data_IF_022715721374
#
_entry.id   IF_022715721374
#
_cell.length_a   1.000
_cell.length_b   1.000
_cell.length_c   1.000
_cell.angle_alpha   90.00
_cell.angle_beta   90.00
_cell.angle_gamma   90.00
#
_symmetry.space_group_name_H-M   'P 1'
#
loop_
_entity.id
_entity.type
_entity.pdbx_description
1 polymer ?
2 non-polymer ?
3 non-polymer ?
4 non-polymer ?
5 non-polymer ?
6 water ?
#
# COMPACT_ATOMS: atom_id res chain seq x y z
N UNK A 16 -4.46 -21.30 18.89
CA UNK A 16 -5.06 -20.11 18.27
C UNK A 16 -4.05 -19.04 17.89
N UNK A 17 -2.92 -19.00 18.61
CA UNK A 17 -1.82 -18.09 18.33
C UNK A 17 -0.91 -18.67 17.24
N UNK A 18 -0.90 -20.00 17.13
CA UNK A 18 -0.07 -20.72 16.16
C UNK A 18 -0.55 -20.42 14.73
N UNK A 19 -1.88 -20.46 14.52
CA UNK A 19 -2.48 -20.14 13.24
C UNK A 19 -2.09 -18.72 12.83
N UNK A 20 -2.29 -17.77 13.73
CA UNK A 20 -1.98 -16.37 13.47
C UNK A 20 -0.51 -16.22 13.11
N UNK A 21 0.39 -16.94 13.82
CA UNK A 21 1.81 -16.96 13.47
C UNK A 21 2.03 -17.50 12.04
N UNK A 22 1.28 -18.55 11.68
CA UNK A 22 1.32 -19.09 10.32
C UNK A 22 0.81 -18.06 9.31
N UNK A 23 -0.30 -17.37 9.64
CA UNK A 23 -0.88 -16.39 8.74
C UNK A 23 0.12 -15.28 8.42
N UNK A 24 0.88 -14.83 9.42
CA UNK A 24 1.89 -13.80 9.20
C UNK A 24 3.00 -14.29 8.29
N UNK A 25 3.32 -15.59 8.35
CA UNK A 25 4.35 -16.16 7.49
C UNK A 25 3.90 -16.22 6.03
N UNK A 26 2.58 -16.33 5.83
CA UNK A 26 1.99 -16.55 4.51
C UNK A 26 1.54 -15.25 3.86
N UNK A 27 1.20 -14.23 4.67
CA UNK A 27 0.60 -13.00 4.18
C UNK A 27 1.59 -11.84 4.34
N UNK A 28 2.11 -11.28 3.23
CA UNK A 28 2.89 -10.05 3.24
C UNK A 28 2.15 -8.91 3.96
N UNK A 29 2.86 -8.20 4.84
CA UNK A 29 2.34 -7.02 5.51
C UNK A 29 1.04 -7.31 6.28
N UNK A 30 0.93 -8.53 6.84
CA UNK A 30 -0.25 -8.96 7.56
C UNK A 30 -0.68 -7.93 8.61
N UNK A 31 0.26 -7.52 9.46
CA UNK A 31 -0.04 -6.56 10.51
C UNK A 31 -0.50 -5.24 9.91
N UNK A 32 0.22 -4.73 8.90
CA UNK A 32 -0.11 -3.46 8.27
C UNK A 32 -1.55 -3.48 7.74
N UNK A 33 -1.90 -4.51 6.96
CA UNK A 33 -3.18 -4.51 6.26
C UNK A 33 -4.34 -4.75 7.23
N UNK A 34 -4.17 -5.64 8.23
CA UNK A 34 -5.24 -5.92 9.18
C UNK A 34 -5.41 -4.71 10.10
N UNK A 35 -4.31 -4.15 10.60
CA UNK A 35 -4.37 -2.97 11.47
C UNK A 35 -5.00 -1.81 10.72
N UNK A 36 -4.67 -1.65 9.43
CA UNK A 36 -5.22 -0.57 8.62
C UNK A 36 -6.75 -0.64 8.62
N UNK A 37 -7.29 -1.85 8.52
CA UNK A 37 -8.74 -2.05 8.54
C UNK A 37 -9.32 -1.71 9.92
N UNK A 38 -8.65 -2.17 10.99
CA UNK A 38 -9.12 -1.90 12.34
C UNK A 38 -9.17 -0.40 12.59
N UNK A 39 -8.12 0.30 12.15
CA UNK A 39 -7.96 1.71 12.44
C UNK A 39 -8.97 2.53 11.62
N UNK A 40 -9.26 2.07 10.40
CA UNK A 40 -10.23 2.71 9.53
C UNK A 40 -11.62 2.60 10.14
N UNK A 41 -11.97 1.40 10.62
CA UNK A 41 -13.22 1.17 11.34
C UNK A 41 -13.26 2.07 12.57
N UNK A 42 -12.19 2.09 13.36
CA UNK A 42 -12.15 2.79 14.64
C UNK A 42 -12.33 4.30 14.43
N UNK A 43 -11.82 4.84 13.32
CA UNK A 43 -11.95 6.25 13.04
C UNK A 43 -13.39 6.60 12.62
N UNK A 44 -14.20 5.61 12.23
CA UNK A 44 -15.50 5.84 11.63
C UNK A 44 -16.64 5.62 12.63
N UNK A 45 -16.62 4.51 13.36
CA UNK A 45 -17.83 3.98 13.98
C UNK A 45 -18.04 4.63 15.35
N UNK A 46 -19.30 4.67 15.87
CA UNK A 46 -19.55 5.13 17.22
C UNK A 46 -19.04 4.10 18.23
N UNK A 47 -18.97 4.54 19.50
CA UNK A 47 -18.66 3.64 20.60
C UNK A 47 -19.67 2.49 20.59
N UNK A 48 -19.21 1.30 21.00
CA UNK A 48 -20.02 0.09 20.97
C UNK A 48 -20.66 -0.07 19.59
N UNK A 49 -19.86 -0.15 18.50
CA UNK A 49 -20.41 -0.30 17.15
C UNK A 49 -20.91 -1.71 16.88
N UNK A 50 -21.83 -1.84 15.92
CA UNK A 50 -22.24 -3.14 15.41
C UNK A 50 -21.49 -3.42 14.12
N UNK A 51 -20.79 -4.57 14.06
CA UNK A 51 -19.88 -4.88 12.97
C UNK A 51 -20.24 -6.24 12.36
N UNK A 52 -20.26 -6.30 11.03
CA UNK A 52 -20.47 -7.53 10.27
C UNK A 52 -19.13 -7.97 9.65
N UNK A 53 -18.74 -9.21 9.92
CA UNK A 53 -17.51 -9.77 9.37
C UNK A 53 -17.87 -10.86 8.36
N UNK A 54 -17.67 -10.57 7.06
CA UNK A 54 -18.08 -11.44 5.98
C UNK A 54 -16.92 -12.34 5.55
N UNK A 55 -17.21 -13.64 5.41
CA UNK A 55 -16.18 -14.66 5.23
C UNK A 55 -15.21 -14.66 6.41
N UNK A 56 -15.76 -14.71 7.63
CA UNK A 56 -15.02 -14.41 8.86
C UNK A 56 -13.92 -15.43 9.14
N UNK A 57 -14.09 -16.67 8.65
CA UNK A 57 -13.14 -17.74 8.93
C UNK A 57 -13.06 -18.03 10.43
N UNK A 58 -11.85 -17.98 10.99
CA UNK A 58 -11.62 -18.21 12.41
C UNK A 58 -11.98 -16.96 13.21
N UNK A 59 -12.19 -15.83 12.53
CA UNK A 59 -12.60 -14.59 13.18
C UNK A 59 -11.42 -13.67 13.49
N UNK A 60 -10.34 -13.79 12.70
CA UNK A 60 -9.10 -13.07 12.94
C UNK A 60 -9.31 -11.55 12.82
N UNK A 61 -10.20 -11.12 11.91
CA UNK A 61 -10.47 -9.71 11.70
C UNK A 61 -11.43 -9.18 12.78
N UNK A 62 -12.43 -9.98 13.14
CA UNK A 62 -13.34 -9.66 14.21
C UNK A 62 -12.58 -9.47 15.53
N UNK A 63 -11.53 -10.28 15.74
CA UNK A 63 -10.75 -10.24 16.97
C UNK A 63 -9.95 -8.94 17.08
N UNK A 64 -9.27 -8.56 16.00
CA UNK A 64 -8.45 -7.36 15.99
C UNK A 64 -9.29 -6.11 16.22
N UNK A 65 -10.55 -6.12 15.74
CA UNK A 65 -11.47 -5.01 15.94
C UNK A 65 -11.94 -4.96 17.39
N UNK A 66 -12.27 -6.13 17.96
CA UNK A 66 -12.72 -6.22 19.34
C UNK A 66 -11.62 -5.78 20.31
N UNK A 67 -10.37 -6.15 20.01
CA UNK A 67 -9.22 -5.73 20.81
C UNK A 67 -9.20 -4.20 20.88
N UNK A 68 -9.46 -3.54 19.74
CA UNK A 68 -9.42 -2.09 19.65
C UNK A 68 -10.70 -1.50 20.23
N UNK A 69 -11.84 -2.13 19.94
CA UNK A 69 -13.16 -1.64 20.35
C UNK A 69 -13.85 -2.75 21.13
N UNK A 70 -13.55 -2.90 22.44
CA UNK A 70 -14.09 -4.00 23.25
C UNK A 70 -15.61 -4.11 23.39
N UNK A 71 -16.33 -2.99 23.19
CA UNK A 71 -17.78 -2.97 23.36
C UNK A 71 -18.50 -3.31 22.04
N UNK A 72 -17.73 -3.67 21.00
CA UNK A 72 -18.31 -3.96 19.69
C UNK A 72 -19.30 -5.12 19.77
N UNK A 73 -20.41 -5.00 19.03
CA UNK A 73 -21.26 -6.13 18.72
C UNK A 73 -20.86 -6.66 17.33
N UNK A 74 -20.40 -7.91 17.26
CA UNK A 74 -19.84 -8.46 16.04
C UNK A 74 -20.67 -9.64 15.56
N UNK A 75 -20.95 -9.68 14.24
CA UNK A 75 -21.63 -10.80 13.61
C UNK A 75 -20.71 -11.41 12.55
N UNK A 76 -20.26 -12.64 12.81
CA UNK A 76 -19.38 -13.37 11.90
C UNK A 76 -20.22 -14.24 10.96
N UNK A 77 -19.94 -14.16 9.66
CA UNK A 77 -20.59 -15.01 8.66
C UNK A 77 -19.53 -15.76 7.88
N UNK A 78 -19.78 -17.06 7.64
CA UNK A 78 -18.91 -17.90 6.84
C UNK A 78 -19.67 -19.16 6.41
N UNK A 79 -19.34 -19.69 5.23
CA UNK A 79 -20.04 -20.87 4.71
C UNK A 79 -19.46 -22.14 5.32
N UNK A 80 -18.25 -22.04 5.89
CA UNK A 80 -17.54 -23.19 6.43
C UNK A 80 -17.81 -23.33 7.93
N UNK A 81 -18.51 -24.41 8.30
CA UNK A 81 -18.83 -24.70 9.69
C UNK A 81 -17.56 -25.01 10.47
N UNK A 82 -16.62 -25.72 9.83
CA UNK A 82 -15.34 -26.05 10.43
C UNK A 82 -14.64 -24.79 10.90
N UNK A 83 -14.61 -23.76 10.05
CA UNK A 83 -13.98 -22.49 10.38
C UNK A 83 -14.71 -21.81 11.54
N UNK A 84 -16.04 -21.76 11.46
CA UNK A 84 -16.85 -21.06 12.44
C UNK A 84 -16.73 -21.72 13.82
N UNK A 85 -16.56 -23.05 13.85
CA UNK A 85 -16.38 -23.78 15.11
C UNK A 85 -15.16 -23.23 15.84
N UNK A 86 -14.06 -23.04 15.10
CA UNK A 86 -12.82 -22.53 15.65
C UNK A 86 -12.99 -21.07 16.08
N UNK A 87 -13.83 -20.33 15.33
CA UNK A 87 -14.18 -18.96 15.69
C UNK A 87 -14.92 -18.94 17.02
N UNK A 88 -16.02 -19.69 17.11
CA UNK A 88 -16.73 -19.89 18.37
C UNK A 88 -15.72 -20.19 19.46
N UNK A 89 -14.70 -20.98 19.12
CA UNK A 89 -13.64 -21.37 20.04
C UNK A 89 -12.75 -20.20 20.45
N UNK A 90 -12.45 -19.30 19.51
CA UNK A 90 -11.67 -18.11 19.83
C UNK A 90 -12.48 -17.18 20.74
N UNK A 91 -13.81 -17.20 20.58
CA UNK A 91 -14.68 -16.32 21.33
C UNK A 91 -15.45 -17.13 22.37
N UNK A 97 -20.79 -11.27 20.51
CA UNK A 97 -20.29 -11.93 19.27
C UNK A 97 -21.32 -12.97 18.83
N UNK A 98 -21.85 -12.82 17.61
CA UNK A 98 -22.71 -13.81 16.99
C UNK A 98 -21.94 -14.53 15.89
N UNK A 99 -22.25 -15.82 15.69
CA UNK A 99 -21.67 -16.60 14.61
C UNK A 99 -22.81 -17.21 13.80
N UNK A 100 -22.67 -17.20 12.46
CA UNK A 100 -23.74 -17.63 11.58
C UNK A 100 -23.16 -18.29 10.32
N UNK A 101 -23.67 -19.50 10.00
CA UNK A 101 -23.41 -20.13 8.72
C UNK A 101 -24.14 -19.34 7.64
N UNK A 102 -23.43 -18.99 6.57
CA UNK A 102 -24.03 -18.26 5.47
C UNK A 102 -23.04 -18.09 4.31
N UNK A 103 -23.58 -17.89 3.11
CA UNK A 103 -22.77 -17.64 1.92
C UNK A 103 -22.76 -16.14 1.64
N UNK A 104 -21.67 -15.63 1.07
CA UNK A 104 -21.57 -14.21 0.74
C UNK A 104 -22.68 -13.80 -0.22
N UNK A 105 -23.14 -14.74 -1.07
CA UNK A 105 -24.16 -14.47 -2.05
C UNK A 105 -25.57 -14.51 -1.43
N UNK A 106 -25.68 -14.96 -0.17
CA UNK A 106 -26.95 -14.98 0.54
C UNK A 106 -27.27 -13.58 1.07
N UNK A 107 -28.55 -13.27 1.37
CA UNK A 107 -28.90 -11.99 2.01
C UNK A 107 -28.10 -11.82 3.30
N UNK A 108 -27.60 -10.61 3.53
CA UNK A 108 -26.79 -10.31 4.70
C UNK A 108 -27.69 -10.35 5.93
N UNK A 109 -27.14 -10.57 7.15
CA UNK A 109 -27.93 -10.41 8.38
C UNK A 109 -28.62 -9.05 8.44
N UNK A 110 -29.80 -9.02 9.08
CA UNK A 110 -30.62 -7.84 9.16
C UNK A 110 -30.22 -6.99 10.36
N UNK A 111 -30.78 -5.78 10.43
CA UNK A 111 -30.63 -4.89 11.58
C UNK A 111 -29.78 -3.67 11.27
N UNK A 112 -28.90 -3.77 10.26
CA UNK A 112 -28.01 -2.69 9.90
C UNK A 112 -26.73 -2.73 10.73
N UNK A 113 -25.64 -2.15 10.17
CA UNK A 113 -24.32 -2.19 10.77
C UNK A 113 -23.63 -0.83 10.64
N UNK A 114 -22.69 -0.57 11.55
CA UNK A 114 -21.87 0.64 11.53
C UNK A 114 -20.67 0.42 10.63
N UNK A 115 -20.20 -0.83 10.58
CA UNK A 115 -19.12 -1.24 9.71
C UNK A 115 -19.39 -2.64 9.18
N UNK A 116 -18.93 -2.87 7.95
CA UNK A 116 -18.85 -4.20 7.40
C UNK A 116 -17.40 -4.42 7.01
N UNK A 117 -16.84 -5.57 7.41
CA UNK A 117 -15.45 -5.86 7.14
C UNK A 117 -15.37 -7.25 6.53
N UNK A 118 -14.29 -7.49 5.79
CA UNK A 118 -14.03 -8.75 5.13
C UNK A 118 -12.53 -8.88 4.88
N UNK A 119 -12.00 -10.09 5.08
CA UNK A 119 -10.60 -10.37 4.86
C UNK A 119 -10.44 -11.62 4.00
N UNK A 120 -9.86 -11.44 2.81
CA UNK A 120 -9.39 -12.52 1.96
C UNK A 120 -10.52 -13.51 1.65
N UNK A 121 -11.70 -12.98 1.31
CA UNK A 121 -12.89 -13.78 1.09
C UNK A 121 -13.57 -13.42 -0.24
N UNK A 122 -13.69 -12.12 -0.53
CA UNK A 122 -14.56 -11.66 -1.59
C UNK A 122 -13.98 -12.02 -2.95
N UNK A 123 -12.66 -12.25 -3.01
CA UNK A 123 -12.01 -12.57 -4.28
C UNK A 123 -12.37 -13.98 -4.75
N UNK A 124 -13.17 -14.72 -3.97
CA UNK A 124 -13.67 -16.02 -4.38
C UNK A 124 -15.01 -15.94 -5.12
N UNK A 125 -15.64 -14.76 -5.14
CA UNK A 125 -16.91 -14.57 -5.85
C UNK A 125 -16.62 -14.24 -7.31
N UNK A 126 -17.57 -14.56 -8.19
CA UNK A 126 -17.60 -14.00 -9.52
C UNK A 126 -17.62 -12.48 -9.42
N UNK A 127 -17.13 -11.81 -10.45
CA UNK A 127 -17.17 -10.36 -10.55
C UNK A 127 -18.61 -9.84 -10.43
N UNK A 128 -19.58 -10.53 -11.05
CA UNK A 128 -20.98 -10.17 -10.88
C UNK A 128 -21.42 -10.32 -9.42
N UNK A 129 -20.93 -11.37 -8.74
CA UNK A 129 -21.22 -11.58 -7.33
C UNK A 129 -20.65 -10.48 -6.44
N UNK A 130 -19.42 -10.05 -6.76
CA UNK A 130 -18.77 -8.97 -6.03
C UNK A 130 -19.59 -7.69 -6.12
N UNK A 131 -20.03 -7.33 -7.33
CA UNK A 131 -20.75 -6.08 -7.57
C UNK A 131 -22.09 -6.10 -6.83
N UNK A 132 -22.79 -7.24 -6.89
CA UNK A 132 -24.03 -7.41 -6.17
C UNK A 132 -23.80 -7.31 -4.66
N UNK A 133 -22.73 -7.96 -4.15
CA UNK A 133 -22.42 -7.91 -2.74
C UNK A 133 -22.16 -6.46 -2.31
N UNK A 134 -21.41 -5.70 -3.14
CA UNK A 134 -21.07 -4.32 -2.81
C UNK A 134 -22.34 -3.50 -2.59
N UNK A 135 -23.34 -3.71 -3.45
CA UNK A 135 -24.62 -3.01 -3.34
C UNK A 135 -25.34 -3.39 -2.05
N UNK A 136 -25.36 -4.70 -1.74
CA UNK A 136 -26.08 -5.18 -0.59
C UNK A 136 -25.40 -4.70 0.70
N UNK A 137 -24.07 -4.57 0.66
CA UNK A 137 -23.31 -4.06 1.80
C UNK A 137 -23.67 -2.60 2.02
N UNK A 138 -23.66 -1.81 0.94
CA UNK A 138 -24.05 -0.41 1.01
C UNK A 138 -25.43 -0.28 1.66
N UNK A 139 -26.37 -1.18 1.32
CA UNK A 139 -27.73 -1.12 1.83
C UNK A 139 -27.81 -1.53 3.30
N UNK A 140 -26.86 -2.34 3.75
CA UNK A 140 -26.82 -2.81 5.12
C UNK A 140 -26.19 -1.77 6.06
N UNK A 141 -25.52 -0.75 5.49
CA UNK A 141 -24.72 0.18 6.29
C UNK A 141 -25.57 1.35 6.78
N UNK A 142 -25.42 1.67 8.08
CA UNK A 142 -26.05 2.84 8.67
C UNK A 142 -25.35 4.10 8.14
N UNK A 143 -26.00 5.28 8.16
CA UNK A 143 -25.37 6.51 7.69
C UNK A 143 -24.00 6.73 8.30
N UNK A 144 -23.04 7.14 7.47
CA UNK A 144 -21.66 7.32 7.90
C UNK A 144 -20.89 6.00 7.96
N UNK A 145 -21.53 4.88 7.66
CA UNK A 145 -20.94 3.56 7.84
C UNK A 145 -19.79 3.29 6.87
N UNK A 146 -18.99 2.27 7.18
CA UNK A 146 -17.81 1.99 6.38
C UNK A 146 -17.77 0.50 6.04
N UNK A 147 -17.34 0.22 4.80
CA UNK A 147 -17.01 -1.13 4.36
C UNK A 147 -15.50 -1.19 4.15
N UNK A 148 -14.85 -2.19 4.77
CA UNK A 148 -13.41 -2.35 4.62
C UNK A 148 -13.12 -3.75 4.12
N UNK A 149 -12.27 -3.84 3.08
CA UNK A 149 -11.87 -5.11 2.51
C UNK A 149 -10.36 -5.22 2.60
N UNK A 150 -9.89 -6.25 3.32
CA UNK A 150 -8.51 -6.68 3.31
C UNK A 150 -8.40 -7.80 2.28
N UNK A 151 -7.77 -7.52 1.14
CA UNK A 151 -8.02 -8.31 -0.07
C UNK A 151 -6.74 -8.67 -0.81
N UNK A 152 -6.81 -9.82 -1.49
CA UNK A 152 -5.82 -10.24 -2.47
C UNK A 152 -6.21 -9.67 -3.82
N UNK A 153 -5.31 -8.88 -4.43
CA UNK A 153 -5.62 -8.17 -5.66
C UNK A 153 -4.65 -8.62 -6.74
N UNK A 154 -5.07 -8.45 -7.99
CA UNK A 154 -4.34 -8.92 -9.15
C UNK A 154 -3.50 -7.81 -9.75
N UNK A 155 -2.32 -8.17 -10.26
CA UNK A 155 -1.52 -7.25 -11.05
C UNK A 155 -2.30 -6.80 -12.29
N UNK A 156 -2.35 -5.49 -12.59
CA UNK A 156 -3.12 -4.97 -13.72
C UNK A 156 -2.64 -5.41 -15.11
N UNK A 157 -1.33 -5.70 -15.23
CA UNK A 157 -0.74 -6.28 -16.43
C UNK A 157 0.06 -7.52 -16.05
N UNK A 158 0.30 -8.46 -16.99
CA UNK A 158 1.06 -9.68 -16.70
C UNK A 158 2.40 -9.46 -15.98
N UNK A 159 3.19 -8.47 -16.43
CA UNK A 159 4.47 -8.19 -15.79
C UNK A 159 4.29 -7.75 -14.34
N UNK A 160 3.16 -7.11 -14.02
CA UNK A 160 2.90 -6.64 -12.68
C UNK A 160 2.43 -7.81 -11.82
N UNK A 161 1.63 -8.71 -12.40
CA UNK A 161 1.19 -9.90 -11.69
C UNK A 161 2.39 -10.79 -11.37
N UNK A 162 3.38 -10.86 -12.28
CA UNK A 162 4.60 -11.63 -12.03
C UNK A 162 5.41 -11.02 -10.89
N UNK A 163 5.52 -9.69 -10.89
CA UNK A 163 6.18 -8.95 -9.81
C UNK A 163 5.46 -9.17 -8.47
N UNK A 164 4.12 -9.15 -8.49
CA UNK A 164 3.31 -9.33 -7.29
C UNK A 164 3.56 -10.72 -6.71
N UNK A 165 3.59 -11.73 -7.58
CA UNK A 165 3.83 -13.10 -7.18
C UNK A 165 5.25 -13.27 -6.63
N UNK A 166 6.22 -12.67 -7.32
CA UNK A 166 7.61 -12.68 -6.89
C UNK A 166 7.74 -12.08 -5.49
N UNK A 167 7.03 -11.00 -5.24
CA UNK A 167 7.10 -10.33 -3.94
C UNK A 167 6.45 -11.19 -2.85
N UNK A 168 5.36 -11.88 -3.21
CA UNK A 168 4.70 -12.81 -2.30
C UNK A 168 5.68 -13.92 -1.93
N UNK A 169 6.34 -14.50 -2.94
CA UNK A 169 7.30 -15.56 -2.73
C UNK A 169 8.45 -15.10 -1.85
N UNK A 170 8.93 -13.87 -2.07
CA UNK A 170 10.02 -13.29 -1.28
C UNK A 170 9.66 -13.26 0.21
N UNK A 171 8.40 -12.91 0.53
CA UNK A 171 7.91 -12.90 1.91
C UNK A 171 7.90 -14.30 2.52
N UNK A 172 7.34 -15.27 1.78
CA UNK A 172 7.24 -16.64 2.23
C UNK A 172 8.62 -17.26 2.47
N UNK A 173 9.60 -16.87 1.63
CA UNK A 173 10.98 -17.31 1.78
C UNK A 173 11.57 -16.76 3.09
N UNK A 174 11.46 -15.44 3.25
CA UNK A 174 12.06 -14.73 4.36
C UNK A 174 11.45 -15.19 5.68
N UNK A 175 10.15 -15.50 5.69
CA UNK A 175 9.46 -15.86 6.93
C UNK A 175 9.49 -17.36 7.17
N UNK A 176 10.10 -18.13 6.26
CA UNK A 176 10.24 -19.57 6.36
C UNK A 176 8.90 -20.26 6.57
N UNK A 177 7.86 -19.85 5.83
CA UNK A 177 6.58 -20.51 5.90
C UNK A 177 6.77 -22.01 5.62
N UNK A 178 6.08 -22.93 6.31
CA UNK A 178 6.19 -24.36 6.01
C UNK A 178 5.77 -24.71 4.60
N UNK A 179 6.52 -25.63 3.98
CA UNK A 179 6.39 -25.95 2.56
C UNK A 179 4.96 -26.34 2.21
N UNK A 180 4.34 -27.14 3.07
CA UNK A 180 3.02 -27.69 2.78
C UNK A 180 1.94 -26.61 2.89
N UNK A 181 2.17 -25.61 3.76
CA UNK A 181 1.20 -24.53 3.94
C UNK A 181 1.24 -23.61 2.72
N UNK A 182 2.43 -23.35 2.18
CA UNK A 182 2.57 -22.58 0.95
C UNK A 182 1.97 -23.33 -0.23
N UNK A 183 2.17 -24.66 -0.28
CA UNK A 183 1.63 -25.49 -1.36
C UNK A 183 0.10 -25.50 -1.32
N UNK A 184 -0.47 -25.65 -0.12
CA UNK A 184 -1.91 -25.57 0.10
C UNK A 184 -2.47 -24.22 -0.35
N UNK A 185 -1.75 -23.13 -0.05
CA UNK A 185 -2.15 -21.80 -0.46
C UNK A 185 -2.15 -21.66 -1.98
N UNK A 186 -1.09 -22.18 -2.62
CA UNK A 186 -0.99 -22.24 -4.07
C UNK A 186 -2.20 -22.97 -4.66
N UNK A 187 -2.58 -24.09 -4.03
CA UNK A 187 -3.72 -24.88 -4.48
C UNK A 187 -5.02 -24.06 -4.40
N UNK A 188 -5.25 -23.41 -3.26
CA UNK A 188 -6.46 -22.63 -3.03
C UNK A 188 -6.54 -21.46 -4.00
N UNK A 189 -5.39 -20.99 -4.52
CA UNK A 189 -5.34 -19.89 -5.48
C UNK A 189 -6.00 -20.27 -6.81
N UNK A 190 -6.21 -21.57 -7.05
CA UNK A 190 -6.91 -22.03 -8.24
C UNK A 190 -8.41 -21.74 -8.15
N UNK A 191 -8.90 -21.40 -6.95
CA UNK A 191 -10.30 -21.05 -6.76
C UNK A 191 -10.48 -19.54 -6.65
N UNK A 192 -9.43 -18.78 -6.94
CA UNK A 192 -9.47 -17.32 -6.84
C UNK A 192 -10.10 -16.71 -8.09
N UNK A 193 -10.80 -15.59 -7.88
CA UNK A 193 -11.32 -14.75 -8.95
C UNK A 193 -10.90 -13.30 -8.64
N UNK A 194 -9.59 -13.12 -8.48
CA UNK A 194 -9.03 -11.83 -8.13
C UNK A 194 -9.11 -10.91 -9.35
N UNK A 195 -9.17 -9.61 -9.05
CA UNK A 195 -9.07 -8.57 -10.06
C UNK A 195 -8.23 -7.45 -9.46
N UNK A 196 -7.80 -6.52 -10.31
CA UNK A 196 -6.91 -5.46 -9.90
C UNK A 196 -7.66 -4.51 -8.96
N UNK A 197 -6.88 -3.75 -8.20
CA UNK A 197 -7.41 -2.87 -7.16
C UNK A 197 -8.31 -1.79 -7.79
N UNK A 198 -7.83 -1.13 -8.84
CA UNK A 198 -8.53 -0.01 -9.46
C UNK A 198 -9.92 -0.43 -9.89
N UNK A 199 -10.05 -1.62 -10.49
CA UNK A 199 -11.34 -2.07 -11.01
C UNK A 199 -12.34 -2.20 -9.87
N UNK A 200 -11.93 -2.82 -8.76
CA UNK A 200 -12.87 -3.08 -7.66
C UNK A 200 -13.16 -1.82 -6.86
N UNK A 201 -12.23 -0.86 -6.82
CA UNK A 201 -12.50 0.48 -6.27
C UNK A 201 -13.59 1.15 -7.10
N UNK A 202 -13.50 1.04 -8.43
CA UNK A 202 -14.51 1.60 -9.31
C UNK A 202 -15.88 0.96 -9.05
N UNK A 203 -15.89 -0.37 -8.86
CA UNK A 203 -17.13 -1.08 -8.60
C UNK A 203 -17.76 -0.61 -7.27
N UNK A 204 -16.92 -0.24 -6.30
CA UNK A 204 -17.42 0.33 -5.05
C UNK A 204 -18.16 1.62 -5.35
N UNK A 205 -17.52 2.51 -6.13
CA UNK A 205 -18.16 3.75 -6.55
C UNK A 205 -19.48 3.47 -7.25
N UNK A 206 -19.46 2.53 -8.20
CA UNK A 206 -20.65 2.17 -8.97
C UNK A 206 -21.76 1.68 -8.04
N UNK A 207 -21.39 1.03 -6.91
CA UNK A 207 -22.36 0.47 -5.99
C UNK A 207 -22.96 1.52 -5.06
N UNK A 208 -22.48 2.77 -5.15
CA UNK A 208 -23.11 3.89 -4.48
C UNK A 208 -22.38 4.30 -3.21
N UNK A 209 -21.10 3.93 -3.07
CA UNK A 209 -20.30 4.40 -1.96
C UNK A 209 -19.81 5.82 -2.24
N UNK A 210 -19.92 6.69 -1.22
CA UNK A 210 -19.70 8.12 -1.35
C UNK A 210 -18.21 8.41 -1.55
N UNK A 211 -17.34 7.73 -0.79
CA UNK A 211 -15.91 7.92 -0.90
C UNK A 211 -15.25 6.54 -0.81
N UNK A 212 -14.21 6.32 -1.63
CA UNK A 212 -13.49 5.05 -1.64
C UNK A 212 -12.00 5.36 -1.61
N UNK A 213 -11.22 4.49 -0.98
CA UNK A 213 -9.78 4.71 -0.91
C UNK A 213 -9.05 3.39 -0.62
N UNK A 214 -7.82 3.30 -1.10
CA UNK A 214 -6.90 2.27 -0.68
C UNK A 214 -6.06 2.83 0.47
N UNK A 215 -6.13 2.17 1.63
CA UNK A 215 -5.42 2.62 2.82
C UNK A 215 -4.00 2.06 2.84
N UNK A 216 -3.83 0.79 2.46
CA UNK A 216 -2.56 0.11 2.60
C UNK A 216 -2.41 -0.90 1.47
N UNK A 217 -1.18 -1.14 1.04
CA UNK A 217 -0.92 -2.09 -0.03
C UNK A 217 0.49 -2.62 0.10
N UNK A 218 0.64 -3.93 -0.14
CA UNK A 218 1.93 -4.58 -0.33
C UNK A 218 1.79 -5.54 -1.51
N UNK A 219 1.98 -4.98 -2.72
CA UNK A 219 1.85 -5.68 -4.00
C UNK A 219 0.49 -6.36 -4.08
N UNK A 220 0.44 -7.68 -3.84
CA UNK A 220 -0.76 -8.48 -4.04
C UNK A 220 -1.82 -8.23 -2.96
N UNK A 221 -1.43 -7.65 -1.82
CA UNK A 221 -2.36 -7.49 -0.70
C UNK A 221 -2.64 -6.02 -0.45
N UNK A 222 -3.93 -5.70 -0.25
CA UNK A 222 -4.37 -4.32 -0.12
C UNK A 222 -5.55 -4.24 0.83
N UNK A 223 -5.59 -3.15 1.60
CA UNK A 223 -6.76 -2.79 2.37
C UNK A 223 -7.41 -1.59 1.71
N UNK A 224 -8.70 -1.72 1.36
CA UNK A 224 -9.46 -0.60 0.82
C UNK A 224 -10.81 -0.50 1.52
N UNK A 225 -11.46 0.65 1.34
CA UNK A 225 -12.69 0.95 2.08
C UNK A 225 -13.60 1.83 1.24
N UNK A 226 -14.90 1.76 1.55
CA UNK A 226 -15.88 2.70 1.04
C UNK A 226 -16.78 3.15 2.19
N UNK A 227 -17.21 4.42 2.14
CA UNK A 227 -18.14 4.98 3.10
C UNK A 227 -19.46 5.31 2.40
N UNK A 228 -20.58 5.14 3.12
CA UNK A 228 -21.91 5.40 2.60
C UNK A 228 -22.35 6.83 2.98
N UNK B 16 25.43 7.51 9.03
CA UNK B 16 24.84 6.82 7.89
C UNK B 16 23.74 5.84 8.29
N UNK B 17 24.11 4.86 9.12
CA UNK B 17 23.18 3.83 9.58
C UNK B 17 22.21 4.44 10.60
N UNK B 18 22.66 5.50 11.30
CA UNK B 18 21.86 6.17 12.31
C UNK B 18 20.78 7.04 11.66
N UNK B 19 21.12 7.69 10.54
CA UNK B 19 20.16 8.45 9.76
C UNK B 19 19.02 7.55 9.29
N UNK B 20 19.36 6.33 8.85
CA UNK B 20 18.39 5.40 8.32
C UNK B 20 17.46 4.93 9.43
N UNK B 21 18.03 4.67 10.61
CA UNK B 21 17.23 4.32 11.78
C UNK B 21 16.29 5.47 12.12
N UNK B 22 16.80 6.71 12.02
CA UNK B 22 15.97 7.91 12.19
C UNK B 22 14.84 7.93 11.16
N UNK B 23 15.17 7.71 9.89
CA UNK B 23 14.17 7.73 8.83
C UNK B 23 13.07 6.70 9.10
N UNK B 24 13.45 5.51 9.59
CA UNK B 24 12.51 4.45 9.88
C UNK B 24 11.50 4.88 10.94
N UNK B 25 11.98 5.62 11.94
CA UNK B 25 11.14 6.09 13.04
C UNK B 25 10.13 7.13 12.55
N UNK B 26 10.51 7.91 11.53
CA UNK B 26 9.70 9.04 11.05
C UNK B 26 8.78 8.65 9.90
N UNK B 27 9.15 7.59 9.15
CA UNK B 27 8.46 7.23 7.93
C UNK B 27 7.76 5.87 8.09
N UNK B 28 6.41 5.87 8.15
CA UNK B 28 5.64 4.63 8.14
C UNK B 28 6.05 3.73 6.98
N UNK B 29 6.28 2.45 7.30
CA UNK B 29 6.55 1.41 6.31
C UNK B 29 7.76 1.74 5.44
N UNK B 30 8.77 2.38 6.04
CA UNK B 30 9.96 2.83 5.33
C UNK B 30 10.58 1.68 4.51
N UNK B 31 10.77 0.51 5.16
CA UNK B 31 11.40 -0.62 4.50
C UNK B 31 10.51 -1.14 3.35
N UNK B 32 9.21 -1.26 3.62
CA UNK B 32 8.27 -1.74 2.62
C UNK B 32 8.32 -0.87 1.36
N UNK B 33 8.17 0.46 1.53
CA UNK B 33 8.01 1.35 0.39
C UNK B 33 9.31 1.51 -0.39
N UNK B 34 10.47 1.54 0.30
CA UNK B 34 11.77 1.73 -0.33
C UNK B 34 12.21 0.43 -1.01
N UNK B 35 12.03 -0.70 -0.34
CA UNK B 35 12.33 -1.99 -0.94
C UNK B 35 11.41 -2.24 -2.15
N UNK B 36 10.15 -1.82 -2.05
CA UNK B 36 9.22 -1.99 -3.16
C UNK B 36 9.78 -1.31 -4.40
N UNK B 37 10.40 -0.13 -4.23
CA UNK B 37 11.02 0.60 -5.31
C UNK B 37 12.20 -0.17 -5.90
N UNK B 38 13.09 -0.65 -5.03
CA UNK B 38 14.26 -1.41 -5.43
C UNK B 38 13.88 -2.63 -6.27
N UNK B 39 12.91 -3.41 -5.75
CA UNK B 39 12.48 -4.65 -6.36
C UNK B 39 11.79 -4.40 -7.71
N UNK B 40 11.09 -3.27 -7.83
CA UNK B 40 10.39 -2.89 -9.05
C UNK B 40 11.43 -2.57 -10.13
N UNK B 41 12.46 -1.82 -9.73
CA UNK B 41 13.59 -1.53 -10.60
C UNK B 41 14.27 -2.83 -11.04
N UNK B 42 14.53 -3.73 -10.09
CA UNK B 42 15.32 -4.93 -10.34
C UNK B 42 14.59 -5.88 -11.28
N UNK B 43 13.25 -5.87 -11.23
CA UNK B 43 12.43 -6.69 -12.12
C UNK B 43 12.44 -6.14 -13.55
N UNK B 44 12.85 -4.89 -13.73
CA UNK B 44 12.72 -4.21 -15.01
C UNK B 44 14.06 -4.14 -15.75
N UNK B 45 15.12 -3.70 -15.07
CA UNK B 45 16.29 -3.17 -15.76
C UNK B 45 17.22 -4.32 -16.13
N UNK B 46 18.15 -4.11 -17.11
CA UNK B 46 19.16 -5.12 -17.42
C UNK B 46 20.23 -5.07 -16.33
N UNK B 47 21.11 -6.06 -16.27
CA UNK B 47 22.23 -6.00 -15.36
C UNK B 47 23.12 -4.83 -15.80
N UNK B 48 23.87 -4.28 -14.85
CA UNK B 48 24.61 -3.04 -15.03
C UNK B 48 23.68 -1.94 -15.55
N UNK B 49 22.53 -1.69 -14.88
CA UNK B 49 21.60 -0.65 -15.33
C UNK B 49 22.13 0.74 -15.04
N UNK B 50 21.68 1.71 -15.82
CA UNK B 50 21.95 3.12 -15.56
C UNK B 50 20.74 3.72 -14.87
N UNK B 51 20.95 4.32 -13.69
CA UNK B 51 19.87 4.77 -12.84
C UNK B 51 20.05 6.25 -12.50
N UNK B 52 18.95 7.01 -12.60
CA UNK B 52 18.90 8.41 -12.19
C UNK B 52 18.12 8.51 -10.89
N UNK B 53 18.70 9.17 -9.87
CA UNK B 53 18.06 9.38 -8.58
C UNK B 53 17.80 10.87 -8.38
N UNK B 54 16.52 11.26 -8.49
CA UNK B 54 16.10 12.65 -8.45
C UNK B 54 15.73 13.04 -7.03
N UNK B 55 16.26 14.19 -6.56
CA UNK B 55 16.18 14.59 -5.17
C UNK B 55 16.77 13.51 -4.27
N UNK B 56 18.02 13.13 -4.57
CA UNK B 56 18.66 11.96 -4.00
C UNK B 56 18.94 12.13 -2.50
N UNK B 57 19.07 13.38 -2.04
CA UNK B 57 19.40 13.67 -0.66
C UNK B 57 20.75 13.06 -0.28
N UNK B 58 20.75 12.22 0.76
CA UNK B 58 21.97 11.56 1.22
C UNK B 58 22.21 10.29 0.42
N UNK B 59 21.35 10.02 -0.57
CA UNK B 59 21.57 8.98 -1.55
C UNK B 59 21.00 7.63 -1.10
N UNK B 60 20.03 7.68 -0.18
CA UNK B 60 19.48 6.50 0.48
C UNK B 60 18.89 5.53 -0.55
N UNK B 61 18.13 6.06 -1.53
CA UNK B 61 17.48 5.23 -2.52
C UNK B 61 18.52 4.63 -3.47
N UNK B 62 19.49 5.43 -3.88
CA UNK B 62 20.60 4.98 -4.70
C UNK B 62 21.35 3.83 -4.02
N UNK B 63 21.54 3.95 -2.70
CA UNK B 63 22.25 2.96 -1.91
C UNK B 63 21.52 1.61 -1.96
N UNK B 64 20.20 1.67 -1.78
CA UNK B 64 19.37 0.47 -1.73
C UNK B 64 19.40 -0.27 -3.06
N UNK B 65 19.33 0.47 -4.17
CA UNK B 65 19.39 -0.13 -5.50
C UNK B 65 20.77 -0.76 -5.70
N UNK B 66 21.83 -0.06 -5.27
CA UNK B 66 23.20 -0.52 -5.43
C UNK B 66 23.42 -1.82 -4.65
N UNK B 67 22.84 -1.89 -3.46
CA UNK B 67 22.90 -3.10 -2.64
C UNK B 67 22.33 -4.29 -3.41
N UNK B 68 21.26 -4.04 -4.19
CA UNK B 68 20.57 -5.08 -4.92
C UNK B 68 21.23 -5.34 -6.28
N UNK B 69 21.74 -4.28 -6.92
CA UNK B 69 22.31 -4.36 -8.26
C UNK B 69 23.70 -3.72 -8.24
N UNK B 70 24.74 -4.42 -7.72
CA UNK B 70 26.05 -3.81 -7.47
C UNK B 70 26.73 -3.11 -8.65
N UNK B 71 26.46 -3.56 -9.88
CA UNK B 71 27.14 -3.05 -11.05
C UNK B 71 26.38 -1.87 -11.68
N UNK B 72 25.40 -1.32 -10.95
CA UNK B 72 24.60 -0.20 -11.45
C UNK B 72 25.47 1.03 -11.67
N UNK B 73 25.10 1.84 -12.67
CA UNK B 73 25.64 3.17 -12.83
C UNK B 73 24.57 4.15 -12.37
N UNK B 74 24.88 4.95 -11.34
CA UNK B 74 23.88 5.77 -10.69
C UNK B 74 24.27 7.24 -10.79
N UNK B 75 23.31 8.09 -11.15
CA UNK B 75 23.51 9.54 -11.18
C UNK B 75 22.57 10.18 -10.16
N UNK B 76 23.14 10.83 -9.13
CA UNK B 76 22.38 11.48 -8.07
C UNK B 76 22.18 12.95 -8.44
N UNK B 77 20.95 13.46 -8.26
CA UNK B 77 20.67 14.88 -8.46
C UNK B 77 19.95 15.42 -7.24
N UNK B 78 20.42 16.57 -6.74
CA UNK B 78 19.79 17.28 -5.65
C UNK B 78 20.27 18.72 -5.64
N UNK B 79 19.41 19.65 -5.18
CA UNK B 79 19.75 21.07 -5.14
C UNK B 79 20.61 21.37 -3.92
N UNK B 80 20.53 20.51 -2.90
CA UNK B 80 21.20 20.76 -1.64
C UNK B 80 22.63 20.19 -1.66
N UNK B 81 23.62 21.08 -1.68
CA UNK B 81 25.03 20.71 -1.67
C UNK B 81 25.35 19.99 -0.36
N UNK B 82 24.70 20.43 0.72
CA UNK B 82 24.89 19.88 2.06
C UNK B 82 24.51 18.40 2.04
N UNK B 83 23.31 18.12 1.52
CA UNK B 83 22.84 16.75 1.37
C UNK B 83 23.80 15.97 0.47
N UNK B 84 24.17 16.56 -0.67
CA UNK B 84 25.03 15.91 -1.64
C UNK B 84 26.42 15.65 -1.07
N UNK B 85 26.89 16.55 -0.20
CA UNK B 85 28.14 16.33 0.52
C UNK B 85 28.08 14.96 1.21
N UNK B 86 26.97 14.71 1.90
CA UNK B 86 26.82 13.50 2.70
C UNK B 86 26.65 12.29 1.76
N UNK B 87 25.97 12.52 0.63
CA UNK B 87 25.82 11.49 -0.40
C UNK B 87 27.19 11.04 -0.90
N UNK B 88 28.04 12.01 -1.27
CA UNK B 88 29.41 11.76 -1.69
C UNK B 88 30.13 10.95 -0.61
N UNK B 89 29.84 11.26 0.65
CA UNK B 89 30.36 10.52 1.79
C UNK B 89 29.96 9.05 1.76
N UNK B 90 28.67 8.78 1.51
CA UNK B 90 28.13 7.43 1.56
C UNK B 90 28.86 6.53 0.55
N UNK B 91 29.31 7.13 -0.56
CA UNK B 91 29.98 6.38 -1.61
C UNK B 91 31.46 6.76 -1.62
N UNK B 96 31.19 4.18 -10.23
CA UNK B 96 29.89 4.05 -10.91
C UNK B 96 28.79 4.91 -10.26
N UNK B 97 29.21 5.98 -9.58
CA UNK B 97 28.28 6.86 -8.88
C UNK B 97 28.66 8.30 -9.20
N UNK B 98 27.76 9.01 -9.88
CA UNK B 98 27.93 10.42 -10.18
C UNK B 98 27.03 11.20 -9.23
N UNK B 99 27.52 12.37 -8.78
CA UNK B 99 26.73 13.29 -7.96
C UNK B 99 26.74 14.63 -8.68
N UNK B 100 25.58 15.28 -8.77
CA UNK B 100 25.45 16.56 -9.45
C UNK B 100 24.50 17.47 -8.69
N UNK B 101 24.92 18.73 -8.50
CA UNK B 101 24.02 19.78 -8.07
C UNK B 101 23.05 20.08 -9.21
N UNK B 102 21.76 20.12 -8.91
CA UNK B 102 20.73 20.43 -9.89
C UNK B 102 19.35 20.51 -9.24
N UNK B 103 18.45 21.24 -9.88
CA UNK B 103 17.06 21.31 -9.48
C UNK B 103 16.26 20.30 -10.30
N UNK B 104 15.16 19.77 -9.74
CA UNK B 104 14.31 18.83 -10.44
C UNK B 104 13.74 19.47 -11.72
N UNK B 105 13.57 20.79 -11.70
CA UNK B 105 12.97 21.52 -12.81
C UNK B 105 13.99 21.79 -13.91
N UNK B 106 15.28 21.54 -13.67
CA UNK B 106 16.31 21.70 -14.69
C UNK B 106 16.31 20.50 -15.63
N UNK B 107 16.86 20.64 -16.86
CA UNK B 107 17.02 19.50 -17.75
C UNK B 107 17.72 18.33 -17.07
N UNK B 108 17.22 17.11 -17.28
CA UNK B 108 17.78 15.91 -16.66
C UNK B 108 19.15 15.63 -17.27
N UNK B 109 20.05 14.92 -16.56
CA UNK B 109 21.35 14.54 -17.14
C UNK B 109 21.11 13.80 -18.46
N UNK B 110 22.01 13.98 -19.41
CA UNK B 110 21.87 13.40 -20.74
C UNK B 110 22.29 11.93 -20.73
N UNK B 111 21.94 11.21 -21.81
CA UNK B 111 22.50 9.90 -22.08
C UNK B 111 21.47 8.77 -22.01
N UNK B 112 20.30 9.03 -21.42
CA UNK B 112 19.27 8.02 -21.28
C UNK B 112 19.50 7.14 -20.06
N UNK B 113 18.42 6.54 -19.54
CA UNK B 113 18.45 5.76 -18.31
C UNK B 113 17.54 4.53 -18.42
N UNK B 114 17.92 3.46 -17.72
CA UNK B 114 17.10 2.26 -17.62
C UNK B 114 16.02 2.47 -16.57
N UNK B 115 16.33 3.31 -15.57
CA UNK B 115 15.41 3.58 -14.49
C UNK B 115 15.63 5.00 -13.99
N UNK B 116 14.52 5.64 -13.60
CA UNK B 116 14.52 6.90 -12.88
C UNK B 116 13.75 6.66 -11.60
N UNK B 117 14.35 7.02 -10.45
CA UNK B 117 13.73 6.85 -9.16
C UNK B 117 13.75 8.19 -8.44
N UNK B 118 12.81 8.37 -7.50
CA UNK B 118 12.74 9.55 -6.64
C UNK B 118 12.10 9.15 -5.32
N UNK B 119 12.60 9.70 -4.21
CA UNK B 119 12.06 9.42 -2.89
C UNK B 119 11.75 10.71 -2.15
N UNK B 120 10.46 10.93 -1.86
CA UNK B 120 9.97 12.02 -1.02
C UNK B 120 10.53 13.37 -1.48
N UNK B 121 10.45 13.66 -2.79
CA UNK B 121 11.01 14.87 -3.35
C UNK B 121 10.02 15.63 -4.24
N UNK B 122 9.24 14.89 -5.05
CA UNK B 122 8.46 15.49 -6.12
C UNK B 122 7.28 16.32 -5.58
N UNK B 123 6.83 16.01 -4.35
CA UNK B 123 5.76 16.77 -3.72
C UNK B 123 6.21 18.19 -3.34
N UNK B 124 7.49 18.53 -3.55
CA UNK B 124 7.99 19.90 -3.37
C UNK B 124 7.80 20.74 -4.63
N UNK B 125 7.43 20.11 -5.74
CA UNK B 125 7.24 20.84 -6.99
C UNK B 125 5.78 21.24 -7.10
N UNK B 126 5.53 22.31 -7.88
CA UNK B 126 4.19 22.66 -8.30
C UNK B 126 3.59 21.48 -9.07
N UNK B 127 2.26 21.45 -9.14
CA UNK B 127 1.55 20.45 -9.92
C UNK B 127 1.95 20.53 -11.40
N UNK B 128 2.09 21.74 -11.92
CA UNK B 128 2.57 21.95 -13.29
C UNK B 128 4.01 21.46 -13.40
N UNK B 129 4.82 21.73 -12.38
CA UNK B 129 6.19 21.25 -12.32
C UNK B 129 6.26 19.73 -12.31
N UNK B 130 5.38 19.07 -11.55
CA UNK B 130 5.34 17.62 -11.47
C UNK B 130 5.03 17.03 -12.85
N UNK B 131 3.99 17.55 -13.51
CA UNK B 131 3.54 17.02 -14.79
C UNK B 131 4.64 17.20 -15.85
N UNK B 132 5.32 18.34 -15.81
CA UNK B 132 6.40 18.61 -16.74
C UNK B 132 7.57 17.65 -16.48
N UNK B 133 7.92 17.46 -15.21
CA UNK B 133 8.97 16.50 -14.87
C UNK B 133 8.59 15.11 -15.38
N UNK B 134 7.34 14.68 -15.17
CA UNK B 134 6.91 13.34 -15.58
C UNK B 134 7.18 13.13 -17.07
N UNK B 135 6.88 14.14 -17.89
CA UNK B 135 7.12 14.08 -19.33
C UNK B 135 8.62 13.93 -19.60
N UNK B 136 9.44 14.74 -18.92
CA UNK B 136 10.87 14.75 -19.16
C UNK B 136 11.52 13.43 -18.74
N UNK B 137 10.99 12.81 -17.67
CA UNK B 137 11.47 11.52 -17.21
C UNK B 137 11.19 10.47 -18.27
N UNK B 138 9.94 10.47 -18.78
CA UNK B 138 9.55 9.53 -19.81
C UNK B 138 10.50 9.69 -21.00
N UNK B 139 10.89 10.93 -21.31
CA UNK B 139 11.74 11.21 -22.46
C UNK B 139 13.19 10.73 -22.20
N UNK B 140 13.60 10.63 -20.94
CA UNK B 140 14.95 10.18 -20.60
C UNK B 140 15.03 8.66 -20.48
N UNK B 141 13.88 7.98 -20.46
CA UNK B 141 13.88 6.54 -20.24
C UNK B 141 14.07 5.82 -21.57
N UNK B 142 14.99 4.85 -21.57
CA UNK B 142 15.17 3.93 -22.68
C UNK B 142 13.94 3.01 -22.76
N UNK B 143 13.70 2.35 -23.91
CA UNK B 143 12.58 1.42 -24.06
C UNK B 143 12.54 0.38 -22.95
N UNK B 144 11.35 0.16 -22.39
CA UNK B 144 11.16 -0.78 -21.31
C UNK B 144 11.48 -0.17 -19.94
N UNK B 145 11.98 1.07 -19.91
CA UNK B 145 12.48 1.68 -18.68
C UNK B 145 11.36 2.02 -17.70
N UNK B 146 11.72 2.25 -16.43
CA UNK B 146 10.73 2.43 -15.39
C UNK B 146 11.06 3.68 -14.59
N UNK B 147 10.01 4.42 -14.21
CA UNK B 147 10.11 5.50 -13.25
C UNK B 147 9.42 5.04 -11.96
N UNK B 148 10.10 5.16 -10.82
CA UNK B 148 9.51 4.80 -9.54
C UNK B 148 9.57 6.00 -8.60
N UNK B 149 8.44 6.31 -7.96
CA UNK B 149 8.33 7.38 -7.00
C UNK B 149 7.92 6.79 -5.65
N UNK B 150 8.76 7.03 -4.62
CA UNK B 150 8.40 6.80 -3.23
C UNK B 150 7.97 8.15 -2.69
N UNK B 151 6.66 8.31 -2.40
CA UNK B 151 6.05 9.62 -2.33
C UNK B 151 5.15 9.75 -1.10
N UNK B 152 5.03 11.00 -0.63
CA UNK B 152 4.02 11.41 0.32
C UNK B 152 2.76 11.83 -0.43
N UNK B 153 1.62 11.16 -0.14
CA UNK B 153 0.37 11.43 -0.83
C UNK B 153 -0.69 11.94 0.15
N UNK B 154 -1.59 12.77 -0.38
CA UNK B 154 -2.67 13.37 0.37
C UNK B 154 -3.89 12.44 0.40
N UNK B 155 -4.61 12.50 1.53
CA UNK B 155 -5.92 11.89 1.62
C UNK B 155 -6.88 12.58 0.65
N UNK B 156 -7.61 11.83 -0.20
CA UNK B 156 -8.53 12.43 -1.18
C UNK B 156 -9.68 13.28 -0.64
N UNK B 157 -10.08 13.01 0.60
CA UNK B 157 -11.10 13.78 1.31
C UNK B 157 -10.57 14.16 2.68
N UNK B 158 -11.14 15.21 3.33
CA UNK B 158 -10.68 15.60 4.65
C UNK B 158 -10.63 14.48 5.68
N UNK B 159 -11.65 13.62 5.72
CA UNK B 159 -11.66 12.53 6.71
C UNK B 159 -10.52 11.56 6.45
N UNK B 160 -10.11 11.43 5.19
CA UNK B 160 -9.03 10.52 4.84
C UNK B 160 -7.69 11.15 5.18
N UNK B 161 -7.51 12.45 4.92
CA UNK B 161 -6.28 13.12 5.31
C UNK B 161 -6.11 13.07 6.83
N UNK B 162 -7.21 13.23 7.58
CA UNK B 162 -7.18 13.10 9.04
C UNK B 162 -6.75 11.70 9.45
N UNK B 163 -7.33 10.67 8.82
CA UNK B 163 -6.96 9.29 9.08
C UNK B 163 -5.49 9.07 8.74
N UNK B 164 -5.04 9.56 7.59
CA UNK B 164 -3.63 9.45 7.19
C UNK B 164 -2.72 10.08 8.24
N UNK B 165 -3.09 11.28 8.68
CA UNK B 165 -2.30 12.01 9.65
C UNK B 165 -2.23 11.25 10.98
N UNK B 166 -3.37 10.73 11.45
CA UNK B 166 -3.40 10.03 12.72
C UNK B 166 -2.57 8.74 12.63
N UNK B 167 -2.60 8.09 11.44
CA UNK B 167 -1.79 6.90 11.22
C UNK B 167 -0.30 7.25 11.26
N UNK B 168 0.09 8.36 10.66
CA UNK B 168 1.47 8.81 10.69
C UNK B 168 1.89 9.09 12.14
N UNK B 169 1.02 9.82 12.87
CA UNK B 169 1.25 10.11 14.28
C UNK B 169 1.42 8.82 15.07
N UNK B 170 0.56 7.82 14.81
CA UNK B 170 0.61 6.58 15.57
C UNK B 170 1.95 5.88 15.37
N UNK B 171 2.51 5.97 14.15
CA UNK B 171 3.80 5.36 13.83
C UNK B 171 4.94 6.02 14.61
N UNK B 172 4.98 7.36 14.61
CA UNK B 172 6.06 8.08 15.28
C UNK B 172 5.98 7.86 16.79
N UNK B 173 4.77 7.67 17.32
CA UNK B 173 4.59 7.37 18.74
C UNK B 173 5.12 5.98 19.05
N UNK B 174 4.67 5.01 18.26
CA UNK B 174 5.08 3.63 18.42
C UNK B 174 6.59 3.49 18.27
N UNK B 175 7.21 4.23 17.33
CA UNK B 175 8.63 4.09 17.03
C UNK B 175 9.49 5.06 17.85
N UNK B 176 8.85 5.87 18.71
CA UNK B 176 9.53 6.80 19.58
C UNK B 176 10.42 7.77 18.79
N UNK B 177 9.88 8.30 17.68
CA UNK B 177 10.60 9.28 16.87
C UNK B 177 10.96 10.49 17.74
N UNK B 178 12.14 11.12 17.54
CA UNK B 178 12.52 12.28 18.35
C UNK B 178 11.60 13.49 18.21
N UNK B 179 11.40 14.20 19.33
CA UNK B 179 10.54 15.37 19.40
C UNK B 179 10.94 16.43 18.38
N UNK B 180 12.25 16.73 18.36
CA UNK B 180 12.79 17.80 17.54
C UNK B 180 12.49 17.51 16.06
N UNK B 181 12.85 16.30 15.63
CA UNK B 181 12.73 15.89 14.24
C UNK B 181 11.27 15.91 13.81
N UNK B 182 10.39 15.38 14.68
CA UNK B 182 8.99 15.23 14.36
C UNK B 182 8.31 16.59 14.25
N UNK B 183 8.59 17.48 15.22
CA UNK B 183 8.09 18.85 15.18
C UNK B 183 8.48 19.52 13.88
N UNK B 184 9.76 19.40 13.50
CA UNK B 184 10.28 20.03 12.29
C UNK B 184 9.59 19.46 11.05
N UNK B 185 9.36 18.15 11.04
CA UNK B 185 8.74 17.45 9.93
C UNK B 185 7.28 17.87 9.74
N UNK B 186 6.53 17.95 10.84
CA UNK B 186 5.14 18.38 10.81
C UNK B 186 5.03 19.83 10.31
N UNK B 187 5.99 20.69 10.67
CA UNK B 187 5.98 22.07 10.21
C UNK B 187 6.15 22.13 8.68
N UNK B 188 7.19 21.44 8.19
CA UNK B 188 7.43 21.41 6.75
C UNK B 188 6.21 20.87 6.00
N UNK B 189 5.53 19.87 6.56
CA UNK B 189 4.43 19.19 5.88
C UNK B 189 3.26 20.12 5.65
N UNK B 190 3.19 21.21 6.45
CA UNK B 190 2.19 22.25 6.27
C UNK B 190 2.31 22.92 4.90
N UNK B 191 3.53 22.94 4.33
CA UNK B 191 3.78 23.71 3.12
C UNK B 191 4.03 22.82 1.90
N UNK B 192 3.97 21.49 2.06
CA UNK B 192 4.14 20.54 0.96
C UNK B 192 3.02 20.70 -0.06
N UNK B 193 3.31 20.43 -1.34
CA UNK B 193 2.31 20.47 -2.41
C UNK B 193 1.94 19.04 -2.79
N UNK B 194 1.48 18.26 -1.81
CA UNK B 194 1.05 16.90 -2.01
C UNK B 194 -0.32 16.87 -2.67
N UNK B 195 -0.59 15.78 -3.39
CA UNK B 195 -1.90 15.51 -3.95
C UNK B 195 -2.16 14.02 -3.76
N UNK B 196 -3.38 13.57 -4.05
CA UNK B 196 -3.77 12.21 -3.79
C UNK B 196 -3.06 11.29 -4.79
N UNK B 197 -3.02 9.99 -4.46
CA UNK B 197 -2.37 9.00 -5.31
C UNK B 197 -3.03 8.93 -6.69
N UNK B 198 -4.36 8.84 -6.72
CA UNK B 198 -5.09 8.60 -7.97
C UNK B 198 -4.76 9.69 -9.01
N UNK B 199 -4.71 10.95 -8.55
CA UNK B 199 -4.47 12.08 -9.44
C UNK B 199 -3.10 11.96 -10.09
N UNK B 200 -2.05 11.66 -9.29
CA UNK B 200 -0.71 11.70 -9.84
C UNK B 200 -0.44 10.46 -10.68
N UNK B 201 -1.10 9.34 -10.39
CA UNK B 201 -1.08 8.18 -11.28
C UNK B 201 -1.64 8.57 -12.64
N UNK B 202 -2.78 9.28 -12.64
CA UNK B 202 -3.39 9.74 -13.89
C UNK B 202 -2.42 10.64 -14.65
N UNK B 203 -1.75 11.55 -13.93
CA UNK B 203 -0.77 12.44 -14.54
C UNK B 203 0.38 11.68 -15.20
N UNK B 204 0.81 10.55 -14.60
CA UNK B 204 1.81 9.70 -15.21
C UNK B 204 1.31 9.17 -16.55
N UNK B 205 0.07 8.69 -16.59
CA UNK B 205 -0.49 8.17 -17.83
C UNK B 205 -0.52 9.27 -18.87
N UNK B 206 -0.91 10.48 -18.43
CA UNK B 206 -1.03 11.64 -19.31
C UNK B 206 0.33 12.05 -19.84
N UNK B 207 1.39 11.78 -19.07
CA UNK B 207 2.75 12.14 -19.50
C UNK B 207 3.30 11.14 -20.50
N UNK B 208 2.54 10.05 -20.78
CA UNK B 208 2.89 9.10 -21.82
C UNK B 208 3.46 7.78 -21.28
N UNK B 209 3.31 7.50 -19.97
CA UNK B 209 3.72 6.20 -19.46
C UNK B 209 2.68 5.16 -19.86
N UNK B 210 3.15 4.00 -20.33
CA UNK B 210 2.31 2.97 -20.95
C UNK B 210 1.58 2.18 -19.87
N UNK B 211 2.26 1.94 -18.75
CA UNK B 211 1.74 1.16 -17.65
C UNK B 211 2.04 1.94 -16.38
N UNK B 212 1.08 1.97 -15.42
CA UNK B 212 1.28 2.64 -14.15
C UNK B 212 0.66 1.76 -13.06
N UNK B 213 1.30 1.70 -11.89
CA UNK B 213 0.72 0.97 -10.77
C UNK B 213 1.19 1.54 -9.44
N UNK B 214 0.39 1.31 -8.39
CA UNK B 214 0.83 1.50 -7.02
C UNK B 214 1.26 0.15 -6.47
N UNK B 215 2.54 0.05 -6.09
CA UNK B 215 3.11 -1.21 -5.63
C UNK B 215 2.90 -1.38 -4.13
N UNK B 216 3.10 -0.28 -3.37
CA UNK B 216 3.04 -0.33 -1.91
C UNK B 216 2.40 0.95 -1.36
N UNK B 217 1.73 0.83 -0.20
CA UNK B 217 1.09 1.98 0.41
C UNK B 217 0.89 1.75 1.91
N UNK B 218 1.14 2.80 2.71
CA UNK B 218 0.78 2.87 4.12
C UNK B 218 0.25 4.29 4.37
N UNK B 219 -1.06 4.46 4.12
CA UNK B 219 -1.80 5.70 4.26
C UNK B 219 -1.11 6.80 3.46
N UNK B 220 -0.39 7.70 4.15
CA UNK B 220 0.24 8.86 3.54
C UNK B 220 1.43 8.49 2.63
N UNK B 221 1.98 7.27 2.77
CA UNK B 221 3.18 6.94 2.01
C UNK B 221 2.90 5.85 0.99
N UNK B 222 3.40 6.04 -0.23
CA UNK B 222 3.10 5.13 -1.33
C UNK B 222 4.28 5.06 -2.28
N UNK B 223 4.49 3.87 -2.87
CA UNK B 223 5.44 3.68 -3.94
C UNK B 223 4.62 3.36 -5.18
N UNK B 224 4.81 4.15 -6.24
CA UNK B 224 4.15 3.89 -7.50
C UNK B 224 5.18 4.01 -8.62
N UNK B 225 4.80 3.50 -9.79
CA UNK B 225 5.72 3.43 -10.91
C UNK B 225 4.99 3.59 -12.23
N UNK B 226 5.76 3.93 -13.25
CA UNK B 226 5.30 3.94 -14.63
C UNK B 226 6.39 3.36 -15.52
N UNK B 227 5.96 2.59 -16.53
CA UNK B 227 6.87 2.05 -17.55
C UNK B 227 6.61 2.73 -18.89
N UNK B 228 7.68 2.87 -19.70
CA UNK B 228 7.58 3.52 -21.01
C UNK B 228 7.37 2.47 -22.09
#
# INVERSE_FOLDING_TARGET
GSAQTFEIKGNDLWDPTTFDALRRQLIPSFDLIYEAAVRTVAATVPTAPRVLDLGAGTGLLSAAILRELPDSEVVLVDRSELMLTQARGRFASQDGVTVQTGDLTDPLPEGGFDAVVSGLAIHHLSHTGKRDLFRRIREALRPGGVFVNVEQVQGPLPHLESLYDSQHELHVIREQAPAHEWAAGRERMKFDVCIDLETQLQWLRDAGFRSVDCLAKDFRFATYAGWVS
GSAQTFEIKGNDLWDPTTFDALRRQLIPSFDLIYEAAVRTVAATVPTAPRVLDLGAGTGLLSAAILRELPDSEVVLVDRSELMLTQARGRFASQDGVTVQTGDLTDPLPEGGFDAVVSGLAIHHLSHTGKRDLFRRIREALRPGGVFVNVEQVQGPLPHLESLYDSQHELHVIREQAPAHEWAAGRERMKFDVCIDLETQLQWLRDAGFRSVDCLAKDFRFATYAGWVS
#
